data_IF_169372907873
#
_entry.id   IF_169372907873
#
_cell.length_a   1.000
_cell.length_b   1.000
_cell.length_c   1.000
_cell.angle_alpha   90.00
_cell.angle_beta   90.00
_cell.angle_gamma   90.00
#
_symmetry.space_group_name_H-M   'P 1'
#
loop_
_entity.id
_entity.type
_entity.pdbx_description
1 polymer ?
#
# COMPACT_ATOMS: atom_id res chain seq x y z
N UNK A 1 -12.94 -4.88 -3.62
CA UNK A 1 -13.86 -4.97 -2.47
C UNK A 1 -13.67 -3.13 -1.80
N UNK A 2 -15.10 -2.52 -1.45
CA UNK A 2 -14.80 -1.01 -1.22
C UNK A 2 -14.79 -0.61 -0.03
N UNK A 3 -13.23 0.17 -0.19
CA UNK A 3 -12.55 0.43 1.28
C UNK A 3 -12.75 1.56 2.17
N UNK A 4 -14.17 1.60 2.06
CA UNK A 4 -14.60 3.02 2.84
C UNK A 4 -14.76 2.50 4.52
N UNK A 5 -14.16 1.77 5.12
CA UNK A 5 -14.68 1.56 6.66
C UNK A 5 -13.03 1.25 7.17
N UNK A 6 -12.57 0.96 7.19
CA UNK A 6 -11.04 1.15 7.88
C UNK A 6 -10.36 2.15 7.94
N UNK A 7 -10.81 3.45 7.88
CA UNK A 7 -10.02 4.76 8.64
C UNK A 7 -11.30 4.51 9.92
N UNK A 8 -9.63 4.28 10.93
CA UNK A 8 -10.35 4.24 12.41
C UNK A 8 -10.51 6.33 12.24
N UNK A 9 -11.83 6.50 12.57
CA UNK A 9 -12.03 7.86 13.55
C UNK A 9 -11.74 7.94 14.87
N UNK A 10 -10.14 7.46 15.27
CA UNK A 10 -10.44 7.41 16.44
C UNK A 10 -8.83 7.96 17.11
N UNK A 11 -8.41 9.13 17.27
CA UNK A 11 -6.90 9.92 17.43
C UNK A 11 -6.93 10.93 17.08
N UNK A 12 -7.90 12.30 16.92
CA UNK A 12 -7.53 14.07 16.76
C UNK A 12 -7.72 14.10 18.42
N UNK A 13 -6.54 13.71 18.51
CA UNK A 13 -6.01 14.26 20.15
C UNK A 13 -5.32 15.61 19.06
N UNK A 14 -5.63 16.76 18.51
CA UNK A 14 -4.61 17.47 17.95
C UNK A 14 -3.40 17.67 17.33
N UNK A 15 -2.86 16.41 17.31
CA UNK A 15 -1.52 16.35 17.35
C UNK A 15 -0.87 14.96 17.07
N UNK A 16 -1.62 14.14 17.16
CA UNK A 16 -1.33 12.84 16.13
C UNK A 16 -1.42 12.58 14.76
N UNK A 17 -0.50 13.02 14.37
CA UNK A 17 -0.20 13.49 12.64
C UNK A 17 0.09 11.70 11.92
N UNK A 18 -0.62 10.82 12.74
CA UNK A 18 -0.35 9.18 12.25
C UNK A 18 -1.37 8.56 11.68
N UNK A 19 -0.93 7.98 10.14
CA UNK A 19 -2.02 6.94 9.98
C UNK A 19 -1.72 5.31 9.57
N UNK A 20 -2.65 4.53 9.62
CA UNK A 20 -2.14 3.30 9.16
C UNK A 20 -2.69 2.88 7.68
N UNK A 21 -1.43 2.71 7.08
CA UNK A 21 -2.08 1.88 5.50
C UNK A 21 -1.68 0.57 5.80
N UNK A 22 -2.92 0.16 5.42
CA UNK A 22 -3.28 -1.68 5.12
C UNK A 22 -3.58 -1.78 3.50
N UNK A 23 -2.14 -2.76 2.83
CA UNK A 23 -2.21 -2.86 1.71
C UNK A 23 -2.55 -4.72 1.23
N UNK A 24 -3.51 -5.33 0.66
CA UNK A 24 -4.02 -6.48 0.59
C UNK A 24 -3.53 -6.93 -0.90
N UNK A 25 -2.99 -7.81 -1.20
CA UNK A 25 -3.41 -8.54 -2.75
C UNK A 25 -4.58 -8.55 -3.25
N UNK A 26 -5.08 -8.00 -4.09
CA UNK A 26 -6.47 -8.39 -5.08
C UNK A 26 -5.97 -9.47 -5.92
N UNK A 27 -6.82 -9.68 -7.05
CA UNK A 27 -6.83 -10.26 -7.83
C UNK A 27 -5.65 -10.43 -8.81
N UNK A 28 -5.22 -11.73 -9.42
CA UNK A 28 -3.21 -11.69 -10.03
C UNK A 28 -2.60 -12.42 -9.36
N UNK A 29 -3.08 -13.11 -8.39
CA UNK A 29 -2.41 -13.92 -7.39
C UNK A 29 -0.59 -13.16 -7.18
N UNK A 30 0.56 -13.91 -7.69
CA UNK A 30 1.78 -13.76 -7.69
C UNK A 30 2.26 -12.31 -8.53
N UNK A 31 1.29 -11.96 -9.30
CA UNK A 31 1.63 -10.37 -10.15
C UNK A 31 1.35 -9.48 -8.95
N UNK A 32 -0.03 -9.41 -8.64
CA UNK A 32 -0.30 -8.98 -7.59
C UNK A 32 -0.24 -8.17 -6.72
N UNK A 33 0.90 -9.90 -5.98
CA UNK A 33 1.22 -9.66 -4.80
C UNK A 33 3.01 -8.78 -4.65
N UNK A 34 3.59 -9.01 -5.93
CA UNK A 34 4.80 -8.04 -6.85
C UNK A 34 4.05 -6.63 -6.65
N UNK A 35 3.16 -6.57 -7.27
CA UNK A 35 2.22 -5.24 -7.46
C UNK A 35 2.36 -4.24 -6.36
N UNK A 36 2.10 -5.14 -4.96
CA UNK A 36 1.62 -4.50 -3.55
C UNK A 36 3.01 -4.05 -2.45
N UNK A 37 3.92 -5.08 -3.24
CA UNK A 37 5.20 -4.97 -2.68
C UNK A 37 6.12 -3.96 -3.33
N UNK A 38 5.94 -2.98 -5.03
CA UNK A 38 6.14 -2.25 -5.41
C UNK A 38 5.49 -0.81 -4.90
N UNK A 39 4.13 -1.06 -5.02
CA UNK A 39 3.50 -0.03 -4.14
C UNK A 39 4.11 0.64 -2.94
N UNK A 40 4.40 -0.25 -1.54
CA UNK A 40 4.62 0.10 -1.01
C UNK A 40 6.22 0.21 -0.46
N UNK A 41 6.88 -0.13 -1.36
CA UNK A 41 8.75 1.00 -2.09
C UNK A 41 8.40 2.07 -2.54
N UNK A 42 7.34 2.70 -3.26
CA UNK A 42 6.83 4.00 -3.86
C UNK A 42 6.51 4.53 -2.83
N UNK A 43 5.13 4.36 -1.65
CA UNK A 43 5.00 4.96 -0.47
C UNK A 43 6.31 5.22 0.55
N UNK A 44 6.77 4.27 0.86
CA UNK A 44 8.31 4.42 1.31
C UNK A 44 8.91 5.67 0.90
N UNK A 45 8.96 5.79 -0.62
CA UNK A 45 9.80 7.13 -1.14
C UNK A 45 8.98 8.34 -1.31
N UNK A 46 7.73 7.92 -1.26
CA UNK A 46 6.89 9.33 -1.34
C UNK A 46 6.89 10.08 0.33
N UNK A 47 7.19 9.37 1.25
CA UNK A 47 7.53 9.23 2.49
C UNK A 47 8.50 10.24 2.88
N UNK A 48 9.11 10.04 2.45
CA UNK A 48 10.94 10.60 2.10
C UNK A 48 10.68 11.66 1.68
N UNK A 49 10.47 12.14 0.92
CA UNK A 49 10.09 12.74 -0.28
C UNK A 49 9.24 14.45 0.47
N UNK A 50 8.13 13.51 1.41
CA UNK A 50 7.65 14.39 2.59
C UNK A 50 8.08 14.75 3.61
N UNK A 51 9.17 14.05 4.24
CA UNK A 51 9.65 14.16 5.17
C UNK A 51 8.57 13.39 6.31
N UNK A 52 7.91 12.63 6.02
CA UNK A 52 7.17 11.86 6.85
C UNK A 52 8.06 10.17 7.42
N UNK A 53 7.27 10.25 8.49
CA UNK A 53 8.45 8.71 9.02
C UNK A 53 7.59 7.85 8.61
N UNK A 54 8.02 6.95 8.25
CA UNK A 54 7.46 5.10 7.66
C UNK A 54 8.14 4.23 8.31
N UNK A 55 7.42 3.51 9.05
CA UNK A 55 7.75 2.28 9.85
C UNK A 55 6.57 1.32 9.09
N UNK A 56 7.52 -0.07 8.97
CA UNK A 56 6.70 -1.15 8.67
C UNK A 56 6.37 -1.98 10.21
N UNK A 57 4.90 -1.90 9.95
CA UNK A 57 4.37 -3.10 11.22
C UNK A 57 4.34 -4.25 11.11
N UNK A 58 3.95 -4.81 9.74
CA UNK A 58 3.70 -6.25 9.57
C UNK A 58 3.83 -6.25 7.85
N UNK A 59 4.24 -7.39 7.41
CA UNK A 59 4.98 -7.91 6.12
C UNK A 59 4.40 -9.41 6.26
N UNK A 60 3.77 -9.76 5.14
CA UNK A 60 3.26 -10.91 4.61
C UNK A 60 4.22 -11.15 3.61
N UNK A 61 4.91 -11.99 3.13
CA UNK A 61 5.65 -11.97 2.23
C UNK A 61 5.60 -12.98 1.21
N UNK A 62 5.59 -13.75 0.49
CA UNK A 62 5.27 -15.00 -0.87
C UNK A 62 6.81 -15.23 -1.06
N UNK A 63 6.86 -16.40 -1.73
CA UNK A 63 7.89 -17.00 -2.50
C UNK A 63 8.38 -16.26 -3.81
N UNK A 64 7.69 -15.28 -4.46
CA UNK A 64 8.09 -14.99 -5.31
C UNK A 64 8.75 -13.16 -5.14
N UNK A 65 9.30 -12.52 -3.77
CA UNK A 65 9.46 -11.58 -2.98
C UNK A 65 8.18 -10.04 -3.27
N UNK A 66 7.10 -10.62 -3.22
CA UNK A 66 5.67 -9.67 -3.09
C UNK A 66 5.18 -10.02 -2.18
N UNK A 67 4.69 -9.23 -1.46
CA UNK A 67 3.52 -8.83 -0.44
C UNK A 67 2.25 -9.30 -0.53
N UNK A 68 1.71 -10.37 0.10
CA UNK A 68 -0.08 -10.93 0.15
C UNK A 68 -0.55 -9.82 1.70
N UNK A 69 -0.30 -9.60 2.23
CA UNK A 69 -0.49 -8.24 3.40
C UNK A 69 0.15 -7.64 3.62
N UNK A 70 0.32 -6.13 3.94
CA UNK A 70 1.33 -5.58 4.73
C UNK A 70 0.74 -4.22 5.30
N UNK A 71 1.25 -4.19 6.28
CA UNK A 71 0.39 -2.84 7.17
C UNK A 71 1.97 -1.63 7.39
N UNK A 72 1.67 -0.97 7.25
CA UNK A 72 2.73 0.65 7.14
C UNK A 72 2.10 1.74 8.31
N UNK A 73 2.99 2.27 9.25
CA UNK A 73 2.71 3.60 9.86
C UNK A 73 3.76 4.68 9.17
N UNK A 74 2.52 5.82 8.95
CA UNK A 74 3.09 6.82 8.30
C UNK A 74 2.69 8.03 9.57
N UNK A 75 3.58 8.61 9.98
CA UNK A 75 3.72 10.26 11.15
C UNK A 75 4.06 11.33 9.99
N UNK A 76 3.72 12.64 10.22
CA UNK A 76 3.88 13.30 9.82
C UNK A 76 3.01 14.29 9.14
N UNK A 77 3.46 15.77 8.75
CA UNK A 77 1.75 16.48 8.70
C UNK A 77 1.16 16.83 7.71
N UNK A 78 -0.25 16.68 7.47
CA UNK A 78 -1.04 16.73 6.75
C UNK A 78 -1.04 15.08 6.07
N UNK A 79 -0.21 14.29 6.73
CA UNK A 79 -0.72 12.50 6.28
C UNK A 79 -2.05 12.47 5.48
N UNK A 80 -3.07 12.90 6.34
CA UNK A 80 -4.65 12.21 6.23
C UNK A 80 -5.04 12.93 4.63
N UNK A 81 -5.09 14.37 4.52
CA UNK A 81 -5.55 14.67 3.57
C UNK A 81 -4.94 14.32 2.18
N UNK A 82 -3.35 13.69 2.32
CA UNK A 82 -2.54 13.16 0.86
C UNK A 82 -2.85 11.85 0.30
N UNK A 83 -3.19 11.00 1.69
CA UNK A 83 -3.37 9.47 1.71
C UNK A 83 -4.62 9.02 1.73
N UNK A 84 -5.78 10.02 1.89
CA UNK A 84 -7.16 9.99 1.72
C UNK A 84 -7.31 9.03 0.19
N UNK A 85 -6.97 10.30 -0.71
CA UNK A 85 -7.38 10.07 -2.15
C UNK A 85 -6.84 8.76 -2.77
N UNK A 86 -5.55 7.90 -1.91
CA UNK A 86 -5.48 6.77 -1.94
C UNK A 86 -5.97 5.50 -1.96
N UNK A 87 -6.74 5.37 -0.71
CA UNK A 87 -7.69 4.81 -0.06
C UNK A 87 -8.78 4.54 -1.41
N UNK A 88 -8.50 3.03 -2.13
CA UNK A 88 -9.14 2.37 -3.11
C UNK A 88 -8.26 1.09 -3.60
N UNK A 89 -8.32 0.83 -4.78
CA UNK A 89 -8.50 -0.25 -5.54
C UNK A 89 -7.56 0.02 -6.70
N UNK A 90 -6.44 -0.46 -6.57
CA UNK A 90 -5.09 -0.16 -7.43
C UNK A 90 -5.22 -1.18 -8.35
N UNK A 91 -4.79 -1.17 -9.72
CA UNK A 91 -5.00 -1.31 -10.94
C UNK A 91 -3.64 -1.19 -11.71
N UNK A 92 -3.07 -2.21 -12.05
CA UNK A 92 -2.16 -2.52 -12.95
C UNK A 92 -2.40 -3.14 -14.19
N UNK A 93 -1.96 -3.07 -15.39
CA UNK A 93 -1.91 -3.76 -16.81
C UNK A 93 -0.10 -4.19 -17.11
N UNK A 94 0.09 -4.67 -17.02
CA UNK A 94 1.59 -5.26 -17.26
C UNK A 94 1.91 -6.42 -18.24
N UNK A 95 2.96 -6.40 -18.75
CA UNK A 95 3.55 -7.95 -18.84
C UNK A 95 4.53 -8.50 -17.56
N UNK A 96 3.57 -9.87 -17.19
CA UNK A 96 3.92 -10.59 -15.95
C UNK A 96 5.17 -10.89 -15.85
N UNK A 97 5.81 -10.49 -14.81
CA UNK A 97 7.57 -10.80 -14.14
C UNK A 97 7.33 -12.38 -14.36
N UNK A 98 6.78 -12.97 -13.69
CA UNK A 98 6.54 -14.34 -13.73
C UNK A 98 5.79 -15.25 -14.82
N UNK A 99 5.67 -14.59 -15.90
CA UNK A 99 5.05 -15.29 -17.23
C UNK A 99 5.40 -14.10 -18.10
N UNK A 100 6.06 -14.89 -19.07
CA UNK A 100 6.76 -14.18 -20.20
C UNK A 100 5.98 -14.48 -21.15
N UNK A 101 4.86 -13.72 -21.59
CA UNK A 101 4.27 -13.88 -22.88
C UNK A 101 3.30 -12.87 -23.26
N UNK A 102 2.17 -13.07 -22.04
CA UNK A 102 1.09 -11.93 -21.82
C UNK A 102 1.13 -10.88 -20.93
N UNK A 103 0.30 -9.87 -21.29
CA UNK A 103 -0.05 -8.70 -20.76
C UNK A 103 -0.99 -8.87 -19.76
N UNK A 104 -0.77 -9.21 -18.66
CA UNK A 104 -1.99 -9.02 -17.43
C UNK A 104 -2.71 -8.23 -16.62
N UNK A 105 -3.90 -8.02 -16.41
CA UNK A 105 -4.36 -7.41 -15.55
C UNK A 105 -4.34 -7.27 -13.83
N UNK A 106 -3.84 -6.93 -13.21
CA UNK A 106 -4.37 -7.19 -11.76
C UNK A 106 -4.52 -5.98 -10.85
N UNK A 107 -4.71 -6.56 -9.38
CA UNK A 107 -4.90 -5.34 -8.33
C UNK A 107 -4.57 -5.80 -7.16
#
# INVERSE_FOLDING_TARGET
IRFRDILFENLTDGTTNTIFVEMKQGVGGDDASIFCSELATVYKHYAQFKNWEFQVINVDSNDVNGYRNAVFQLSGKDIYDFMISEAGVHRIIRVSPTKKSCVHTST
#
